data_IF_679145979506
#
_entry.id   IF_679145979506
#
_cell.length_a   1.000
_cell.length_b   1.000
_cell.length_c   1.000
_cell.angle_alpha   90.00
_cell.angle_beta   90.00
_cell.angle_gamma   90.00
#
_symmetry.space_group_name_H-M   'P 1'
#
loop_
_entity.id
_entity.type
_entity.pdbx_description
1 polymer ?
#
# COMPACT_ATOMS: atom_id res chain seq x y z
N UNK A 1 -19.20 -17.18 7.11
CA UNK A 1 -18.76 -17.29 6.64
C UNK A 1 -17.11 -16.04 6.26
N UNK A 2 -18.14 -14.54 6.51
CA UNK A 2 -16.53 -13.48 6.04
C UNK A 2 -15.99 -13.06 7.78
N UNK A 3 -15.89 -13.31 8.31
CA UNK A 3 -15.52 -13.18 9.87
C UNK A 3 -14.13 -13.01 10.22
N UNK A 4 -13.89 -14.86 9.33
CA UNK A 4 -12.76 -15.71 9.61
C UNK A 4 -11.51 -15.23 8.39
N UNK A 5 -11.96 -14.34 6.90
CA UNK A 5 -11.12 -13.77 6.07
C UNK A 5 -10.91 -12.52 6.56
N UNK A 6 -12.02 -11.48 7.09
CA UNK A 6 -11.79 -10.65 7.69
C UNK A 6 -10.37 -10.63 8.84
N UNK A 7 -10.33 -11.30 9.31
CA UNK A 7 -9.08 -11.40 10.89
C UNK A 7 -8.12 -11.97 9.92
N UNK A 8 -7.85 -12.92 8.78
CA UNK A 8 -6.94 -13.29 8.03
C UNK A 8 -6.30 -12.27 7.31
N UNK A 9 -6.97 -11.35 6.39
CA UNK A 9 -6.96 -9.94 5.72
C UNK A 9 -5.57 -8.86 7.10
N UNK A 10 -6.56 -9.21 8.43
CA UNK A 10 -6.06 -8.20 9.20
C UNK A 10 -4.54 -8.77 9.74
N UNK A 11 -4.17 -9.92 10.14
CA UNK A 11 -3.01 -10.64 10.47
C UNK A 11 -1.70 -10.37 9.18
N UNK A 12 -2.24 -10.60 7.67
CA UNK A 12 -1.66 -10.89 6.40
C UNK A 12 -1.20 -8.53 6.93
N UNK A 13 -2.02 -8.00 7.37
CA UNK A 13 -1.94 -6.58 7.13
C UNK A 13 -0.60 -6.21 8.06
N UNK A 14 -0.93 -6.86 9.18
CA UNK A 14 0.36 -6.63 10.45
C UNK A 14 1.14 -6.85 9.97
N UNK A 15 1.12 -8.32 9.69
CA UNK A 15 2.35 -8.61 9.18
C UNK A 15 3.37 -8.40 8.47
N UNK A 16 2.81 -7.75 7.15
CA UNK A 16 3.71 -7.00 5.94
C UNK A 16 3.40 -5.19 6.69
N UNK A 17 3.08 -4.97 7.44
CA UNK A 17 3.46 -3.68 8.01
C UNK A 17 4.87 -3.86 9.05
N UNK A 18 4.40 -4.87 9.52
CA UNK A 18 5.98 -5.40 10.67
C UNK A 18 7.13 -5.46 10.05
N UNK A 19 7.46 -6.41 9.02
CA UNK A 19 8.26 -6.21 7.93
C UNK A 19 8.69 -5.59 6.92
N UNK A 20 7.57 -4.44 6.53
CA UNK A 20 7.73 -3.63 5.08
C UNK A 20 8.74 -2.24 5.73
N UNK A 21 7.83 -1.77 7.22
CA UNK A 21 8.54 -0.66 7.84
C UNK A 21 9.79 -0.60 7.89
N UNK A 22 10.87 -1.96 8.36
CA UNK A 22 12.39 -1.82 8.89
C UNK A 22 13.01 -1.94 7.53
N UNK A 23 12.07 -2.78 6.37
CA UNK A 23 12.63 -2.51 5.74
C UNK A 23 12.84 -1.61 4.89
N UNK A 24 11.90 -0.60 4.52
CA UNK A 24 11.57 0.78 4.00
C UNK A 24 12.84 1.75 5.07
N UNK A 25 13.08 1.17 6.19
CA UNK A 25 13.65 2.32 6.95
C UNK A 25 15.48 1.77 6.84
N UNK A 26 16.24 0.57 6.01
CA UNK A 26 17.04 0.40 5.61
C UNK A 26 17.86 -0.26 6.68
N UNK A 27 17.29 -0.78 7.33
CA UNK A 27 17.30 -1.43 8.85
C UNK A 27 17.89 -3.20 8.33
N UNK A 28 17.44 -3.57 7.01
CA UNK A 28 17.66 -4.84 6.85
C UNK A 28 18.49 -4.36 5.26
N UNK A 29 19.65 -5.44 5.20
CA UNK A 29 20.61 -5.13 4.05
C UNK A 29 19.72 -6.02 3.54
N UNK A 30 19.61 -7.13 3.37
CA UNK A 30 18.31 -8.33 2.89
C UNK A 30 18.19 -8.14 1.54
N UNK A 31 19.37 -7.65 0.35
CA UNK A 31 18.57 -7.38 -0.99
C UNK A 31 17.75 -8.66 -1.69
N UNK A 32 17.11 -10.13 -1.01
CA UNK A 32 16.09 -10.71 -1.54
C UNK A 32 14.41 -10.01 -1.36
N UNK A 33 14.44 -9.54 -0.33
CA UNK A 33 13.17 -8.66 0.18
C UNK A 33 12.84 -7.48 -0.47
N UNK A 34 13.90 -6.76 -1.38
CA UNK A 34 13.83 -5.71 -1.99
C UNK A 34 12.42 -5.63 -3.02
N UNK A 35 13.15 -7.02 -4.06
CA UNK A 35 12.33 -7.12 -5.43
C UNK A 35 10.69 -7.02 -4.94
N UNK A 36 10.02 -7.85 -3.87
CA UNK A 36 8.80 -7.99 -3.66
C UNK A 36 8.47 -6.49 -2.95
N UNK A 37 8.73 -6.07 -2.33
CA UNK A 37 8.50 -4.71 -1.57
C UNK A 37 8.49 -3.57 -2.52
N UNK A 38 9.57 -3.02 -3.64
CA UNK A 38 9.46 -2.36 -4.60
C UNK A 38 8.73 -2.85 -5.79
N UNK A 39 8.33 -4.07 -5.96
CA UNK A 39 7.23 -4.79 -7.28
C UNK A 39 5.77 -4.45 -6.43
N UNK A 40 5.96 -4.68 -5.26
CA UNK A 40 4.53 -4.50 -4.56
C UNK A 40 4.20 -2.88 -4.75
N UNK A 41 5.26 -2.09 -4.10
CA UNK A 41 4.43 -0.25 -4.64
C UNK A 41 4.83 -0.22 -5.91
N UNK A 42 5.22 -0.64 -6.70
CA UNK A 42 5.25 -0.78 -8.23
C UNK A 42 3.40 -0.92 -8.81
N UNK A 43 3.50 -2.12 -7.95
CA UNK A 43 1.82 -2.75 -8.59
C UNK A 43 0.70 -1.91 -7.97
N UNK A 44 1.23 -1.35 -6.70
CA UNK A 44 0.35 -0.70 -5.88
C UNK A 44 -0.22 0.94 -6.50
N UNK A 45 0.82 1.31 -6.91
CA UNK A 45 0.83 2.87 -7.98
C UNK A 45 -0.08 1.93 -9.30
N UNK A 46 0.38 1.31 -10.11
CA UNK A 46 -0.36 0.78 -11.59
C UNK A 46 -2.01 0.81 -11.07
N UNK A 47 -1.98 -0.36 -10.24
CA UNK A 47 -3.34 -0.65 -9.93
C UNK A 47 -4.40 0.69 -9.01
N UNK A 48 -3.47 1.55 -8.60
CA UNK A 48 -3.95 2.58 -7.65
C UNK A 48 -5.10 3.54 -8.63
N UNK A 49 -6.66 3.89 -8.53
CA UNK A 49 -7.52 4.65 -9.34
C UNK A 49 -6.64 5.85 -9.05
N UNK A 50 -6.38 6.92 -10.64
CA UNK A 50 -5.95 7.91 -10.55
C UNK A 50 -6.99 8.93 -10.14
N UNK A 51 -6.68 9.38 -9.40
CA UNK A 51 -8.21 10.25 -8.71
C UNK A 51 -8.74 11.12 -9.91
N UNK A 52 -9.42 11.41 -10.15
CA UNK A 52 -10.30 12.28 -11.00
C UNK A 52 -9.95 13.70 -10.63
N UNK A 53 -9.32 14.40 -10.90
CA UNK A 53 -8.58 15.82 -10.05
C UNK A 53 -9.66 17.31 -11.03
N UNK A 54 -10.16 16.49 -11.83
CA UNK A 54 -10.95 18.00 -12.82
C UNK A 54 -12.08 17.78 -11.36
N UNK A 55 -12.85 17.29 -10.77
CA UNK A 55 -14.11 17.42 -9.56
C UNK A 55 -13.09 18.03 -8.26
N UNK A 56 -12.24 17.91 -8.35
CA UNK A 56 -11.64 18.85 -7.29
C UNK A 56 -11.33 20.18 -7.49
N UNK A 57 -11.11 20.83 -8.29
CA UNK A 57 -10.64 21.79 -9.02
C UNK A 57 -11.94 22.85 -9.49
N UNK A 58 -12.88 21.88 -10.12
CA UNK A 58 -14.04 22.87 -9.78
C UNK A 58 -15.20 23.04 -8.65
N UNK A 59 -14.74 22.26 -8.08
CA UNK A 59 -15.48 22.46 -6.59
C UNK A 59 -14.95 23.78 -5.73
N UNK A 60 -13.93 24.02 -6.06
CA UNK A 60 -12.84 25.07 -5.26
C UNK A 60 -13.43 26.86 -6.23
N UNK A 61 -13.69 26.61 -7.36
CA UNK A 61 -14.29 27.64 -7.79
C UNK A 61 -15.54 27.92 -7.67
N UNK A 62 -16.13 27.19 -6.88
CA UNK A 62 -17.75 28.02 -6.44
C UNK A 62 -18.14 28.10 -5.25
N UNK A 63 -16.95 28.07 -3.87
CA UNK A 63 -16.98 28.85 -2.86
C UNK A 63 -16.08 30.12 -2.64
#
# INVERSE_FOLDING_TARGET
MYRKRTSFLFIIGVVSMIVGVPYLLGYSTNKLLNIPLYGGLLLAILFSPTPNLKNLFNKKKEE
#
